data_IF_497476291067
#
_entry.id   IF_497476291067
#
_cell.length_a   1.000
_cell.length_b   1.000
_cell.length_c   1.000
_cell.angle_alpha   90.00
_cell.angle_beta   90.00
_cell.angle_gamma   90.00
#
_symmetry.space_group_name_H-M   'P 1'
#
loop_
_entity.id
_entity.type
_entity.pdbx_description
1 polymer ?
#
# COMPACT_ATOMS: atom_id res chain seq x y z
N UNK A 1 16.49 1.38 -0.92
CA UNK A 1 15.78 1.48 0.44
C UNK A 1 14.08 1.79 -0.61
N UNK A 2 13.10 2.04 0.13
CA UNK A 2 11.75 2.41 -0.21
C UNK A 2 11.36 3.00 0.70
N UNK A 3 10.72 4.37 0.48
CA UNK A 3 9.96 4.77 1.89
C UNK A 3 8.25 5.24 1.22
N UNK A 4 7.48 4.99 2.06
CA UNK A 4 6.07 4.93 1.26
C UNK A 4 4.96 5.78 2.11
N UNK A 5 4.58 6.60 1.74
CA UNK A 5 3.65 7.68 2.18
C UNK A 5 2.59 7.64 2.40
N UNK A 6 1.65 8.00 3.23
CA UNK A 6 0.19 8.63 2.94
C UNK A 6 -0.57 9.11 4.35
N UNK A 7 -1.63 10.13 3.83
CA UNK A 7 -2.46 10.83 4.47
C UNK A 7 -2.67 12.29 3.76
N UNK A 8 -3.51 13.24 4.73
CA UNK A 8 -3.57 14.33 4.11
C UNK A 8 -2.22 15.07 4.96
N UNK A 9 -1.55 15.60 4.14
CA UNK A 9 -0.16 16.90 4.34
C UNK A 9 1.02 15.79 3.94
N UNK A 10 0.90 14.70 3.46
CA UNK A 10 1.85 13.80 3.09
C UNK A 10 2.69 14.42 1.76
N UNK A 11 1.97 14.92 0.61
CA UNK A 11 2.48 15.28 -0.45
C UNK A 11 3.75 16.55 -0.18
N UNK A 12 3.61 17.60 0.87
CA UNK A 12 4.78 18.51 1.36
C UNK A 12 5.67 17.66 1.47
N UNK A 13 5.28 16.66 2.84
CA UNK A 13 6.44 15.93 3.60
C UNK A 13 7.40 15.18 2.50
N UNK A 14 6.60 14.46 1.47
CA UNK A 14 7.74 13.45 0.36
C UNK A 14 8.07 14.67 -0.51
N UNK A 15 7.52 16.02 -0.94
CA UNK A 15 8.64 16.79 -1.75
C UNK A 15 9.80 17.08 -0.59
N UNK A 16 9.76 17.89 0.59
CA UNK A 16 10.72 17.61 1.71
C UNK A 16 11.91 16.91 1.59
N UNK A 17 11.60 15.87 1.70
CA UNK A 17 12.23 14.44 1.50
C UNK A 17 13.05 14.18 -0.17
N UNK A 18 12.42 14.22 -0.78
CA UNK A 18 12.82 14.25 -1.89
C UNK A 18 14.04 15.18 -2.37
N UNK A 19 13.83 16.42 -1.85
CA UNK A 19 14.84 17.60 -1.75
C UNK A 19 15.89 17.05 -0.44
N UNK A 20 15.63 16.45 0.63
CA UNK A 20 16.86 16.12 1.12
C UNK A 20 17.49 15.05 1.21
N UNK A 21 16.84 14.07 0.23
CA UNK A 21 17.54 13.06 -0.49
C UNK A 21 18.55 13.20 -1.51
N UNK A 22 18.03 14.42 -2.11
CA UNK A 22 19.00 15.01 -3.10
C UNK A 22 19.91 15.77 -2.71
N UNK A 23 19.86 16.56 -1.48
CA UNK A 23 21.19 17.19 -0.76
C UNK A 23 21.87 16.31 -0.65
N UNK A 24 21.79 14.93 0.18
CA UNK A 24 22.32 14.43 0.66
C UNK A 24 22.74 12.89 -0.32
N UNK A 25 23.18 12.96 -1.48
CA UNK A 25 22.99 12.16 -2.68
C UNK A 25 22.49 10.58 -2.75
N UNK A 26 21.48 10.60 -1.87
CA UNK A 26 20.69 9.20 -1.76
C UNK A 26 19.48 9.43 -2.56
N UNK A 27 19.17 10.16 -3.94
CA UNK A 27 18.33 9.96 -4.64
C UNK A 27 17.91 8.96 -5.36
N UNK A 28 19.13 8.95 -5.56
CA UNK A 28 19.19 7.47 -6.53
C UNK A 28 18.44 5.70 -6.13
N UNK A 29 19.31 6.15 -4.55
CA UNK A 29 19.25 4.86 -3.72
C UNK A 29 18.06 4.76 -2.79
N UNK A 30 17.01 5.48 -2.97
CA UNK A 30 16.42 5.48 -2.14
C UNK A 30 15.00 6.11 -2.67
N UNK A 31 13.88 5.17 -3.07
CA UNK A 31 12.69 5.63 -4.12
C UNK A 31 11.50 5.56 -2.88
N UNK A 32 10.89 6.60 -3.16
CA UNK A 32 9.93 7.56 -2.74
C UNK A 32 8.61 7.03 -3.39
N UNK A 33 7.48 6.63 -2.35
CA UNK A 33 6.62 6.07 -3.25
C UNK A 33 5.19 6.65 -2.33
N UNK A 34 4.31 6.99 -3.04
CA UNK A 34 3.14 7.38 -2.87
C UNK A 34 2.14 6.16 -2.77
N UNK A 35 1.48 5.74 -1.50
CA UNK A 35 0.46 4.48 -1.67
C UNK A 35 -0.51 4.91 -1.48
N UNK A 36 -1.53 3.88 -1.17
CA UNK A 36 -2.81 3.70 -1.20
C UNK A 36 -3.33 3.89 0.52
N UNK A 37 -4.61 4.05 0.83
CA UNK A 37 -4.62 4.04 2.37
C UNK A 37 -4.21 2.86 3.13
N UNK A 38 -3.86 2.75 4.02
CA UNK A 38 -3.45 1.47 5.20
C UNK A 38 -4.48 1.61 6.30
N UNK A 39 -5.81 2.58 6.25
CA UNK A 39 -6.75 2.33 7.24
C UNK A 39 -6.27 2.91 9.16
N UNK A 40 -4.89 3.66 9.04
CA UNK A 40 -4.85 4.49 10.31
C UNK A 40 -4.83 6.02 9.98
N UNK A 41 -5.84 6.41 9.34
CA UNK A 41 -6.15 7.85 9.12
C UNK A 41 -5.71 8.71 10.57
N UNK A 42 -6.11 7.91 11.88
CA UNK A 42 -5.68 8.96 13.30
C UNK A 42 -3.78 8.82 13.08
N UNK A 43 -2.92 8.01 12.49
CA UNK A 43 -1.82 8.54 12.58
C UNK A 43 -1.19 8.57 11.93
N UNK A 44 -1.89 9.47 10.87
CA UNK A 44 -1.33 10.21 9.84
C UNK A 44 -0.99 11.53 10.20
N UNK A 45 0.17 12.07 9.70
CA UNK A 45 1.02 11.29 8.46
C UNK A 45 1.97 10.12 8.61
N UNK A 46 1.86 9.00 7.97
CA UNK A 46 2.44 7.76 8.04
C UNK A 46 3.37 7.86 6.86
N UNK A 47 4.65 7.36 7.59
CA UNK A 47 6.00 7.07 6.76
C UNK A 47 6.21 5.46 7.25
N UNK A 48 6.69 4.66 6.52
CA UNK A 48 7.43 3.36 6.15
C UNK A 48 8.52 3.39 5.54
N UNK A 49 9.28 2.64 5.95
CA UNK A 49 10.57 2.87 5.32
C UNK A 49 11.00 1.08 5.29
N UNK A 50 11.29 1.01 4.01
CA UNK A 50 12.18 -0.59 3.91
C UNK A 50 13.16 -0.88 3.94
N UNK A 51 14.19 -1.62 4.10
CA UNK A 51 13.62 -3.23 3.85
C UNK A 51 13.04 -3.60 5.69
N UNK A 52 13.33 -2.96 6.61
CA UNK A 52 12.82 -3.11 7.63
C UNK A 52 11.51 -3.15 8.03
N UNK A 53 10.68 -2.42 7.47
CA UNK A 53 9.14 -1.88 7.33
C UNK A 53 8.93 -1.04 8.93
N UNK A 54 10.39 0.14 8.94
CA UNK A 54 9.97 0.77 10.66
C UNK A 54 8.97 1.65 9.75
N UNK A 55 7.96 1.76 10.80
CA UNK A 55 6.67 2.52 10.73
C UNK A 55 6.88 3.43 11.79
N UNK A 56 6.82 5.04 10.89
CA UNK A 56 6.47 6.09 11.76
C UNK A 56 5.08 6.90 11.19
N UNK A 57 4.69 7.61 12.73
CA UNK A 57 3.61 7.86 13.07
C UNK A 57 3.53 9.21 12.82
N UNK A 58 2.32 10.27 12.70
CA UNK A 58 2.35 11.27 12.62
C UNK A 58 3.41 12.84 12.44
N UNK A 59 3.96 12.24 11.13
CA UNK A 59 5.22 12.82 10.74
C UNK A 59 5.27 13.88 10.11
N UNK A 60 5.75 15.14 10.44
CA UNK A 60 5.64 16.57 10.17
C UNK A 60 6.94 16.56 8.87
N UNK A 61 6.74 17.76 8.49
CA UNK A 61 8.27 18.35 7.18
C UNK A 61 9.40 18.61 8.26
N UNK A 62 9.33 18.96 9.19
CA UNK A 62 10.42 19.31 10.12
C UNK A 62 11.22 18.09 10.57
N UNK A 63 10.62 16.71 10.21
CA UNK A 63 11.41 15.45 10.73
C UNK A 63 12.13 15.06 9.56
N UNK A 64 11.99 15.18 8.41
CA UNK A 64 12.49 14.88 7.42
C UNK A 64 13.76 14.78 7.58
N UNK A 65 14.96 15.94 8.03
CA UNK A 65 16.47 16.07 7.84
C UNK A 65 16.57 15.13 9.01
N UNK A 66 16.10 14.66 10.45
CA UNK A 66 16.54 13.64 10.86
C UNK A 66 16.46 12.90 10.71
N UNK A 67 14.83 12.49 10.00
CA UNK A 67 14.77 11.03 9.59
C UNK A 67 15.65 10.11 8.56
N UNK A 68 15.88 11.22 7.72
CA UNK A 68 17.22 11.20 6.41
C UNK A 68 19.03 10.57 6.99
N UNK A 69 19.18 11.61 8.06
CA UNK A 69 20.50 11.65 8.23
C UNK A 69 20.69 10.23 9.70
N UNK A 70 19.47 9.97 10.14
CA UNK A 70 19.51 8.75 11.08
C UNK A 70 19.34 8.03 10.98
N UNK A 71 18.03 7.58 10.09
CA UNK A 71 17.54 6.11 9.65
C UNK A 71 18.63 6.24 8.56
N UNK A 72 17.75 6.71 7.10
CA UNK A 72 18.12 6.16 5.57
C UNK A 72 19.74 6.59 5.78
N UNK A 73 20.64 6.86 6.60
CA UNK A 73 22.18 7.55 6.16
C UNK A 73 22.73 6.21 7.56
N UNK A 74 22.60 6.97 8.72
CA UNK A 74 23.16 5.87 9.96
C UNK A 74 22.58 4.91 10.33
N UNK A 75 21.12 4.17 9.41
CA UNK A 75 20.38 3.11 10.07
C UNK A 75 20.17 2.62 11.28
N UNK A 76 19.67 4.08 12.06
CA UNK A 76 18.82 3.80 13.88
C UNK A 76 17.98 4.50 13.42
N UNK A 77 16.47 3.69 13.29
CA UNK A 77 15.59 4.09 13.57
C UNK A 77 15.15 5.27 14.48
N UNK A 78 14.64 6.66 14.05
CA UNK A 78 14.25 7.88 14.97
C UNK A 78 13.06 7.32 16.15
N UNK A 79 13.32 6.70 17.15
CA UNK A 79 12.67 6.21 18.36
C UNK A 79 11.56 7.40 18.55
N UNK A 80 11.73 8.49 18.80
CA UNK A 80 10.52 9.41 19.24
C UNK A 80 9.15 9.48 17.97
N UNK A 81 9.36 9.03 16.83
CA UNK A 81 8.39 8.75 15.72
C UNK A 81 7.85 7.55 15.23
N UNK A 82 8.59 6.67 16.28
CA UNK A 82 7.97 4.84 15.95
C UNK A 82 6.47 5.07 16.56
N UNK A 83 5.96 4.46 16.12
CA UNK A 83 4.79 4.09 16.67
C UNK A 83 4.40 2.70 17.79
N UNK A 84 3.85 3.44 18.46
CA UNK A 84 3.88 2.62 20.55
C UNK A 84 4.03 1.44 19.68
N UNK A 85 2.62 0.34 19.46
CA UNK A 85 2.62 -1.11 19.03
C UNK A 85 3.47 -1.43 18.43
N UNK A 86 4.59 -1.01 18.01
CA UNK A 86 5.45 -0.81 16.85
C UNK A 86 6.81 -1.36 17.50
N UNK A 87 6.75 -0.92 18.64
CA UNK A 87 8.10 -1.01 19.52
C UNK A 87 8.08 -1.70 20.66
N UNK A 88 9.44 -3.11 20.49
CA UNK A 88 9.36 -4.11 21.50
C UNK A 88 10.82 -4.00 22.43
N UNK A 89 10.84 -4.37 23.45
CA UNK A 89 11.68 -5.09 24.00
C UNK A 89 13.22 -5.16 22.96
N UNK A 90 12.77 -6.13 22.19
CA UNK A 90 13.33 -7.19 21.22
C UNK A 90 14.14 -6.20 19.45
N UNK A 91 13.09 -4.77 19.84
CA UNK A 91 13.24 -3.88 18.52
C UNK A 91 12.47 -3.45 18.06
N UNK A 92 12.38 -3.01 16.73
CA UNK A 92 10.81 -2.28 15.90
C UNK A 92 10.30 -3.54 15.21
N UNK A 93 8.83 -3.78 15.52
CA UNK A 93 8.12 -4.42 14.71
C UNK A 93 7.50 -4.08 13.42
N UNK A 94 7.48 -4.49 11.99
CA UNK A 94 6.61 -4.42 10.99
C UNK A 94 5.51 -3.82 11.33
N UNK A 95 4.67 -2.86 10.81
CA UNK A 95 3.34 -3.14 10.35
C UNK A 95 2.29 -4.07 10.37
N UNK A 96 2.76 -5.15 9.81
CA UNK A 96 2.43 -6.63 9.87
C UNK A 96 2.16 -7.08 11.08
N UNK A 97 3.03 -6.84 11.91
CA UNK A 97 2.85 -7.47 13.39
C UNK A 97 1.76 -6.64 14.26
N UNK A 98 1.42 -5.78 14.03
CA UNK A 98 0.41 -4.45 14.99
C UNK A 98 -0.83 -5.55 15.08
N UNK A 99 -1.40 -5.24 15.99
CA UNK A 99 -2.87 -6.01 15.85
C UNK A 99 -3.80 -5.70 14.93
N UNK A 100 -4.29 -4.14 14.97
CA UNK A 100 -4.78 -3.81 13.47
C UNK A 100 -4.58 -4.81 12.36
N UNK A 101 -3.14 -4.88 12.24
CA UNK A 101 -3.00 -5.90 10.79
C UNK A 101 -2.92 -7.53 10.97
N UNK A 102 -2.48 -7.83 11.95
CA UNK A 102 -2.97 -9.41 12.70
C UNK A 102 -4.08 -10.20 12.18
N UNK A 103 -5.39 -9.06 12.70
CA UNK A 103 -6.58 -9.65 12.30
C UNK A 103 -7.02 -9.13 11.14
N UNK A 104 -6.21 -9.29 9.94
CA UNK A 104 -7.29 -8.33 8.64
C UNK A 104 -6.48 -9.75 7.59
N UNK A 105 -7.09 -10.13 6.82
CA UNK A 105 -6.72 -10.53 5.29
C UNK A 105 -7.39 -9.85 4.61
N UNK A 106 -6.30 -9.13 3.94
CA UNK A 106 -6.18 -8.47 2.57
C UNK A 106 -6.46 -9.13 1.59
N UNK A 107 -7.85 -9.35 0.43
CA UNK A 107 -7.63 -9.67 -0.68
C UNK A 107 -7.33 -8.62 -1.64
N UNK A 108 -8.65 -7.88 -1.67
CA UNK A 108 -8.44 -6.63 -2.60
C UNK A 108 -7.56 -5.74 -2.54
N UNK A 109 -6.78 -5.33 -1.34
CA UNK A 109 -5.54 -4.34 -1.05
C UNK A 109 -4.36 -5.63 -1.08
N UNK A 110 -4.38 -6.47 -1.26
CA UNK A 110 -3.23 -7.29 -1.27
C UNK A 110 -1.94 -6.25 -1.15
N UNK A 111 -1.42 -5.73 -2.22
CA UNK A 111 -0.80 -4.80 -2.82
C UNK A 111 -0.64 -3.43 -2.62
N UNK A 112 -1.88 -3.22 -1.59
CA UNK A 112 -1.20 -1.95 -0.96
C UNK A 112 0.01 -1.65 0.13
N UNK A 113 0.66 -0.87 -0.09
CA UNK A 113 2.18 -0.54 0.55
C UNK A 113 2.70 -1.62 0.04
N UNK A 114 2.59 -2.42 -0.83
CA UNK A 114 3.86 -3.09 -1.20
C UNK A 114 4.48 -3.46 -2.68
N UNK A 115 3.44 -2.89 -3.57
CA UNK A 115 3.82 -2.23 -4.95
C UNK A 115 3.86 -0.89 -5.22
N UNK A 116 4.46 0.16 -6.15
CA UNK A 116 4.18 1.30 -6.19
C UNK A 116 3.13 1.39 -6.97
N UNK A 117 1.75 2.45 -6.89
CA UNK A 117 0.61 2.00 -7.57
C UNK A 117 0.90 2.73 -8.79
N UNK A 118 1.40 3.79 -9.17
CA UNK A 118 1.73 3.87 -10.29
C UNK A 118 3.06 3.69 -11.14
N UNK A 119 3.29 2.36 -10.89
CA UNK A 119 3.77 1.61 -11.62
C UNK A 119 3.23 0.77 -12.72
N UNK A 120 3.31 0.22 -13.67
CA UNK A 120 2.80 -1.04 -14.35
C UNK A 120 3.56 -2.06 -14.06
N UNK A 121 4.50 -1.84 -14.56
CA UNK A 121 5.96 -3.06 -14.38
C UNK A 121 5.50 -3.83 -13.10
N UNK A 122 5.49 -3.07 -11.62
CA UNK A 122 5.51 -3.81 -10.64
C UNK A 122 3.98 -4.26 -10.32
N UNK A 123 2.90 -3.68 -11.31
CA UNK A 123 1.63 -4.40 -10.74
C UNK A 123 1.66 -5.74 -11.82
N UNK A 124 2.31 -6.02 -12.83
CA UNK A 124 2.60 -6.99 -13.70
C UNK A 124 3.44 -7.95 -13.45
N UNK A 125 4.28 -7.86 -12.50
CA UNK A 125 4.99 -8.34 -11.73
C UNK A 125 4.69 -9.29 -10.22
N UNK A 126 3.56 -8.76 -9.92
CA UNK A 126 2.89 -9.22 -9.01
C UNK A 126 1.31 -10.06 -9.12
N UNK A 127 1.77 -10.73 -10.86
CA UNK A 127 0.45 -11.45 -11.44
C UNK A 127 -0.63 -10.42 -11.86
N UNK A 128 -0.59 -8.86 -11.89
CA UNK A 128 -1.44 -7.96 -12.67
C UNK A 128 -1.83 -8.24 -14.19
N UNK A 129 -3.18 -8.47 -14.26
CA UNK A 129 -3.66 -8.83 -15.89
C UNK A 129 -3.60 -10.02 -15.81
N UNK A 130 -3.07 -11.22 -15.10
CA UNK A 130 -3.21 -12.71 -15.89
C UNK A 130 -4.55 -12.74 -15.83
N UNK A 131 -5.84 -12.67 -14.65
CA UNK A 131 -6.90 -12.82 -14.89
C UNK A 131 -7.98 -12.18 -16.12
N UNK A 132 -7.41 -11.25 -16.60
CA UNK A 132 -7.50 -10.56 -18.06
C UNK A 132 -7.03 -11.49 -19.11
N UNK A 133 -5.94 -11.54 -19.68
CA UNK A 133 -5.43 -12.45 -20.36
C UNK A 133 -6.04 -13.45 -20.25
N UNK A 134 -6.37 -14.64 -19.25
CA UNK A 134 -7.07 -15.54 -19.40
C UNK A 134 -8.95 -15.81 -19.70
N UNK A 135 -9.32 -14.46 -19.51
CA UNK A 135 -10.80 -14.01 -19.91
C UNK A 135 -10.67 -13.97 -21.47
N UNK A 136 -9.53 -13.21 -21.90
CA UNK A 136 -9.65 -12.83 -22.99
C UNK A 136 -9.30 -13.73 -24.17
N UNK A 137 -8.91 -14.53 -24.04
CA UNK A 137 -7.95 -15.63 -24.79
C UNK A 137 -8.76 -17.38 -24.44
N UNK A 138 -9.23 -17.38 -23.70
CA UNK A 138 -9.96 -18.49 -22.70
C UNK A 138 -11.36 -19.13 -22.36
N UNK A 139 -11.84 -17.57 -22.60
CA UNK A 139 -12.98 -17.60 -22.27
C UNK A 139 -14.62 -16.94 -22.62
N UNK A 140 -15.49 -17.32 -23.02
CA UNK A 140 -16.51 -16.59 -23.27
C UNK A 140 -17.24 -15.94 -22.33
N UNK A 141 -18.14 -15.03 -22.45
CA UNK A 141 -18.86 -13.76 -21.62
C UNK A 141 -19.73 -14.29 -20.93
N UNK A 142 -20.53 -15.75 -21.16
CA UNK A 142 -21.19 -16.29 -20.01
C UNK A 142 -20.41 -17.48 -19.25
N UNK A 143 -18.88 -18.07 -19.44
CA UNK A 143 -18.38 -18.66 -18.55
C UNK A 143 -17.99 -17.63 -17.57
N UNK A 144 -17.60 -16.39 -18.23
CA UNK A 144 -16.94 -15.49 -16.92
C UNK A 144 -18.16 -14.84 -15.82
N UNK A 145 -19.46 -14.87 -16.78
CA UNK A 145 -20.87 -14.45 -15.38
C UNK A 145 -21.30 -15.60 -14.61
N UNK A 146 -20.61 -17.00 -15.19
CA UNK A 146 -21.19 -18.33 -14.59
C UNK A 146 -19.85 -18.47 -13.55
N UNK A 147 -18.80 -17.69 -13.48
CA UNK A 147 -17.64 -18.18 -12.58
C UNK A 147 -18.06 -17.09 -11.62
N UNK A 148 -18.07 -15.83 -11.58
CA UNK A 148 -18.90 -14.77 -11.40
C UNK A 148 -19.88 -15.66 -9.75
N UNK A 149 -20.95 -16.06 -10.67
CA UNK A 149 -22.24 -16.70 -9.83
C UNK A 149 -21.83 -17.84 -9.27
N UNK A 150 -20.80 -18.78 -9.46
CA UNK A 150 -20.43 -20.00 -8.81
C UNK A 150 -19.45 -19.75 -7.49
N UNK A 151 -18.59 -18.75 -7.70
CA UNK A 151 -18.08 -17.52 -7.08
C UNK A 151 -18.68 -17.12 -5.26
N UNK A 152 -19.98 -16.82 -5.94
CA UNK A 152 -20.49 -16.08 -4.98
C UNK A 152 -20.49 -14.37 -4.66
N UNK A 153 -19.39 -14.13 -5.85
CA UNK A 153 -19.02 -12.96 -5.60
C UNK A 153 -19.99 -11.41 -5.06
N UNK A 154 -20.06 -10.73 -4.44
CA UNK A 154 -20.77 -9.92 -3.69
C UNK A 154 -20.63 -8.55 -3.51
N UNK A 155 -20.88 -6.77 -4.31
CA UNK A 155 -20.64 -5.66 -4.43
C UNK A 155 -20.00 -5.33 -2.24
N UNK A 156 -18.89 -4.57 -2.60
CA UNK A 156 -18.69 -3.83 -1.25
C UNK A 156 -18.88 -2.75 -0.56
N UNK A 157 -19.95 -1.76 -1.65
CA UNK A 157 -20.24 -0.44 -1.05
C UNK A 157 -21.53 -0.68 -0.41
N UNK A 158 -22.27 -1.80 0.71
CA UNK A 158 -22.86 -2.03 1.21
C UNK A 158 -24.53 -3.22 1.16
N UNK A 159 -24.85 -2.79 -0.12
CA UNK A 159 -25.94 -3.52 -0.60
C UNK A 159 -25.66 -5.11 -0.85
N UNK A 160 -23.95 -5.44 -1.09
CA UNK A 160 -24.28 -6.23 -1.25
C UNK A 160 -24.42 -7.66 -2.32
N UNK A 161 -25.00 -6.80 -3.66
CA UNK A 161 -26.01 -7.22 -4.09
C UNK A 161 -24.69 -8.42 -5.17
N UNK A 162 -25.44 -9.16 -5.95
CA UNK A 162 -24.29 -10.58 -6.24
C UNK A 162 -23.50 -10.08 -7.91
N UNK A 163 -22.19 -9.84 -8.14
CA UNK A 163 -21.86 -9.10 -8.90
C UNK A 163 -22.01 -10.13 -10.35
N UNK A 164 -21.83 -11.43 -10.73
CA UNK A 164 -22.45 -12.28 -11.36
C UNK A 164 -23.64 -12.23 -11.87
N UNK A 165 -24.37 -11.84 -10.85
CA UNK A 165 -26.17 -11.47 -11.65
C UNK A 165 -26.06 -9.73 -11.89
N UNK A 166 -24.94 -9.08 -11.75
CA UNK A 166 -25.60 -7.71 -11.96
C UNK A 166 -24.91 -7.99 -13.72
N UNK A 167 -23.45 -8.64 -13.73
CA UNK A 167 -22.88 -8.70 -15.13
C UNK A 167 -24.07 -9.38 -16.20
N UNK A 168 -25.09 -10.30 -15.70
CA UNK A 168 -25.68 -11.04 -16.55
C UNK A 168 -27.14 -10.31 -16.95
N UNK A 169 -27.36 -9.36 -15.92
CA UNK A 169 -28.19 -8.34 -16.18
C UNK A 169 -27.93 -7.62 -17.07
N UNK A 170 -26.70 -7.28 -16.91
CA UNK A 170 -26.35 -6.05 -17.98
C UNK A 170 -26.07 -6.51 -19.53
N UNK A 171 -25.68 -8.02 -19.62
CA UNK A 171 -25.32 -8.65 -20.98
C UNK A 171 -27.04 -8.58 -21.79
N UNK A 172 -28.09 -8.50 -20.82
CA UNK A 172 -28.82 -8.84 -21.67
C UNK A 172 -29.33 -7.82 -22.83
N UNK A 173 -28.93 -6.29 -22.41
CA UNK A 173 -29.17 -5.01 -22.51
C UNK A 173 -28.58 -4.65 -23.59
N UNK A 174 -27.69 -5.33 -24.05
CA UNK A 174 -26.52 -5.54 -25.39
C UNK A 174 -27.35 -6.07 -26.21
#
# INVERSE_FOLDING_TARGET
>A
RRVLFRSSGSQQIMVSLREELKKQGLDEEVSVVQTGCHGLCALGPIMIVYPDATFYAMVKEDDIPEIVEEHLLKGRPVQRLLYDETVTPAGVKSLGDTDFYKKQHRIALRNCGVINPEDIEEYIGTGGYQALGKVLTEMTPDQVIQTLLDAGLRGRGGAGFPTGLKWKLCKQND
#
